data_IF_462162195579
#
_entry.id   IF_462162195579
#
_cell.length_a   1.000
_cell.length_b   1.000
_cell.length_c   1.000
_cell.angle_alpha   90.00
_cell.angle_beta   90.00
_cell.angle_gamma   90.00
#
_symmetry.space_group_name_H-M   'P 1'
#
loop_
_entity.id
_entity.type
_entity.pdbx_description
1 polymer ?
#
# COMPACT_ATOMS: atom_id res chain seq x y z
N UNK A 1 -15.44 41.21 -60.95
CA UNK A 1 -16.19 40.85 -59.85
C UNK A 1 -15.75 39.80 -59.38
N UNK A 2 -15.48 39.51 -57.90
CA UNK A 2 -14.23 39.31 -56.73
C UNK A 2 -14.21 37.31 -56.88
N UNK A 3 -12.91 37.39 -57.15
CA UNK A 3 -12.35 35.92 -56.75
C UNK A 3 -12.69 35.91 -55.15
N UNK A 4 -13.26 34.65 -54.60
CA UNK A 4 -13.30 34.01 -53.73
C UNK A 4 -12.05 33.02 -53.82
N UNK A 5 -11.49 33.16 -52.73
CA UNK A 5 -10.56 32.08 -52.33
C UNK A 5 -10.98 31.10 -50.99
N UNK A 6 -11.56 29.85 -51.19
CA UNK A 6 -11.70 29.06 -49.84
C UNK A 6 -10.21 28.51 -49.07
N UNK A 7 -10.03 29.26 -48.18
CA UNK A 7 -9.10 28.67 -47.68
C UNK A 7 -9.68 27.51 -46.46
N UNK A 8 -9.41 26.28 -46.76
CA UNK A 8 -9.73 24.63 -46.02
C UNK A 8 -8.55 24.74 -44.86
N UNK A 9 -9.33 24.86 -43.43
CA UNK A 9 -8.65 25.13 -42.28
C UNK A 9 -8.46 23.48 -41.73
N UNK A 10 -7.39 22.96 -41.84
CA UNK A 10 -7.33 21.53 -41.42
C UNK A 10 -7.11 21.88 -39.84
N UNK A 11 -7.95 20.85 -39.41
CA UNK A 11 -8.05 20.40 -37.87
C UNK A 11 -6.84 19.17 -37.53
N UNK A 12 -5.48 19.80 -37.33
CA UNK A 12 -4.90 18.82 -36.58
C UNK A 12 -5.31 18.28 -35.19
N UNK A 13 -5.30 17.02 -35.02
CA UNK A 13 -6.00 16.47 -34.06
C UNK A 13 -4.73 16.18 -33.33
N UNK A 14 -4.43 16.75 -32.31
CA UNK A 14 -2.90 16.33 -31.22
C UNK A 14 -3.96 15.34 -30.40
N UNK A 15 -3.57 13.80 -30.97
CA UNK A 15 -3.26 12.73 -30.12
C UNK A 15 -2.61 13.01 -28.85
N UNK A 16 -2.98 13.68 -27.65
CA UNK A 16 -2.02 13.51 -26.80
C UNK A 16 -1.55 12.24 -26.25
N UNK A 17 -0.35 11.97 -26.48
CA UNK A 17 0.44 11.36 -25.65
C UNK A 17 -0.06 11.26 -24.22
N UNK A 18 -0.44 10.83 -23.64
CA UNK A 18 -0.20 10.67 -22.15
C UNK A 18 0.79 10.15 -21.59
N UNK A 19 1.92 10.79 -21.35
CA UNK A 19 3.31 10.40 -20.92
C UNK A 19 2.77 9.85 -19.59
N UNK A 20 2.66 8.76 -19.58
CA UNK A 20 2.83 7.66 -18.67
C UNK A 20 3.52 8.24 -17.41
N UNK A 21 3.21 9.37 -16.32
CA UNK A 21 4.41 9.38 -14.93
C UNK A 21 4.79 8.20 -14.55
N UNK A 22 6.20 7.99 -14.64
CA UNK A 22 6.27 6.75 -14.21
C UNK A 22 6.67 6.96 -12.12
N UNK A 23 5.45 6.05 -12.21
CA UNK A 23 5.13 5.84 -10.84
C UNK A 23 5.92 5.26 -9.80
N UNK A 24 6.62 5.16 -8.61
CA UNK A 24 7.20 4.58 -7.74
C UNK A 24 6.91 3.28 -7.20
N UNK A 25 5.44 3.17 -7.53
CA UNK A 25 3.99 1.98 -6.84
C UNK A 25 3.82 0.90 -7.98
N UNK A 26 2.90 0.34 -7.71
CA UNK A 26 3.13 -1.03 -8.69
C UNK A 26 1.61 -0.36 -9.23
N UNK A 27 1.96 -0.71 -10.90
CA UNK A 27 1.28 -0.04 -11.96
C UNK A 27 0.08 -0.45 -12.20
N UNK A 28 0.75 -2.23 -12.55
CA UNK A 28 -0.80 -2.96 -12.76
C UNK A 28 -0.82 -4.24 -12.38
N UNK A 29 -2.26 -4.75 -12.23
CA UNK A 29 -2.41 -6.22 -11.81
C UNK A 29 -2.30 -6.97 -12.63
N UNK A 30 -1.52 -8.05 -12.61
CA UNK A 30 -1.70 -8.31 -14.01
C UNK A 30 -2.21 -10.08 -14.25
N UNK A 31 -2.55 -10.35 -12.46
CA UNK A 31 -3.63 -11.89 -11.94
C UNK A 31 -3.53 -11.36 -10.82
N UNK A 32 -4.92 -11.79 -10.65
CA UNK A 32 -5.89 -11.59 -9.19
C UNK A 32 -6.68 -13.17 -9.32
N UNK A 33 -6.47 -13.87 -7.93
CA UNK A 33 -7.32 -15.44 -7.99
C UNK A 33 -7.83 -15.32 -6.50
N UNK A 34 -8.80 -14.98 -5.88
CA UNK A 34 -9.20 -14.86 -4.17
C UNK A 34 -8.93 -16.11 -4.16
N UNK A 35 -9.13 -16.57 -2.78
CA UNK A 35 -8.64 -17.38 -1.89
C UNK A 35 -10.18 -17.73 -1.49
N UNK A 36 -10.34 -18.64 -0.27
CA UNK A 36 -11.18 -18.76 0.68
C UNK A 36 -10.77 -17.79 1.52
N UNK A 37 -12.37 -17.27 2.13
CA UNK A 37 -12.14 -16.73 3.15
C UNK A 37 -11.59 -15.49 2.68
N UNK A 38 -11.78 -14.36 1.95
CA UNK A 38 -11.63 -13.40 1.49
C UNK A 38 -12.47 -12.56 2.34
N UNK A 39 -11.89 -11.35 2.74
CA UNK A 39 -13.00 -10.73 3.55
C UNK A 39 -13.78 -9.69 2.50
N UNK A 40 -15.18 -9.63 3.18
CA UNK A 40 -16.32 -8.87 2.93
C UNK A 40 -16.51 -7.51 3.35
N UNK A 41 -16.89 -6.46 2.74
CA UNK A 41 -17.46 -5.27 3.59
C UNK A 41 -19.02 -6.02 4.66
N UNK A 42 -18.68 -5.64 5.69
CA UNK A 42 -19.68 -5.29 6.84
C UNK A 42 -21.43 -5.39 6.27
N UNK A 43 -21.23 -3.99 5.81
CA UNK A 43 -22.49 -3.27 5.31
C UNK A 43 -23.23 -3.76 4.27
N UNK A 44 -22.52 -4.28 3.10
CA UNK A 44 -23.32 -4.63 1.71
C UNK A 44 -23.15 -5.79 1.17
N UNK A 45 -21.82 -6.60 1.97
CA UNK A 45 -21.52 -8.09 2.12
C UNK A 45 -20.84 -8.13 0.75
N UNK A 46 -20.11 -6.81 0.30
CA UNK A 46 -19.24 -7.25 -1.31
C UNK A 46 -17.87 -7.45 -0.61
N UNK A 47 -17.50 -7.93 -1.70
CA UNK A 47 -16.09 -8.19 -1.53
C UNK A 47 -14.67 -7.51 -1.83
N UNK A 48 -13.95 -6.96 -0.75
CA UNK A 48 -12.64 -7.28 -0.85
C UNK A 48 -11.72 -7.16 -2.21
N UNK A 49 -12.30 -7.48 -3.84
CA UNK A 49 -11.65 -8.11 -4.44
C UNK A 49 -11.37 -7.12 -5.90
N UNK A 50 -11.64 -5.70 -5.36
CA UNK A 50 -11.30 -4.62 -6.33
C UNK A 50 -10.21 -4.64 -6.95
N UNK A 51 -9.68 -4.99 -8.22
CA UNK A 51 -7.95 -4.84 -8.33
C UNK A 51 -7.49 -3.84 -8.48
N UNK A 52 -8.31 -2.47 -8.74
CA UNK A 52 -7.47 -1.04 -8.62
C UNK A 52 -7.18 -0.50 -7.44
N UNK A 53 -7.89 -1.44 -6.49
CA UNK A 53 -7.41 -0.51 -4.75
C UNK A 53 -6.27 -1.09 -4.70
N UNK A 54 -4.93 -1.47 -5.45
CA UNK A 54 -3.68 -1.48 -4.81
C UNK A 54 -2.86 -1.38 -6.13
N UNK A 55 -3.23 -0.52 -7.18
CA UNK A 55 -2.24 0.33 -7.95
C UNK A 55 -1.93 1.72 -7.34
N UNK A 56 -0.36 2.09 -7.39
CA UNK A 56 -0.77 3.77 -7.55
C UNK A 56 -0.25 4.11 -6.24
N UNK A 57 -0.22 4.90 -5.67
CA UNK A 57 0.04 5.15 -4.38
C UNK A 57 -1.40 4.54 -3.13
N UNK A 58 -0.56 4.15 -1.94
CA UNK A 58 -1.41 3.68 -0.55
C UNK A 58 -2.59 5.06 -0.34
N UNK A 59 -3.86 4.70 0.00
CA UNK A 59 -4.83 5.96 0.26
C UNK A 59 -4.13 6.60 1.50
N UNK A 60 -4.32 7.82 1.81
CA UNK A 60 -4.03 8.64 2.65
C UNK A 60 -5.27 9.28 3.24
N UNK A 61 -6.26 9.19 2.40
CA UNK A 61 -7.97 9.41 3.52
C UNK A 61 -8.73 8.67 3.68
N UNK A 62 -9.23 8.02 4.01
CA UNK A 62 -10.98 7.47 4.37
C UNK A 62 -12.13 8.16 3.70
N UNK A 63 -12.55 8.26 2.66
CA UNK A 63 -14.04 9.25 2.40
C UNK A 63 -15.14 8.88 3.32
N UNK A 64 -15.55 9.54 3.18
CA UNK A 64 -17.31 9.48 4.03
C UNK A 64 -17.94 10.31 4.73
N UNK A 65 -18.90 9.84 5.83
CA UNK A 65 -19.32 10.59 7.01
C UNK A 65 -18.51 9.84 8.15
N UNK A 66 -17.72 8.93 8.30
CA UNK A 66 -17.32 8.29 8.91
C UNK A 66 -15.79 7.92 8.85
N UNK A 67 -15.09 8.84 7.77
CA UNK A 67 -14.20 8.78 6.67
C UNK A 67 -12.89 10.07 7.93
N UNK A 68 -11.59 9.66 7.33
CA UNK A 68 -10.64 10.80 7.80
C UNK A 68 -9.58 10.44 7.56
N UNK A 69 -8.23 11.00 8.27
CA UNK A 69 -6.99 10.79 7.64
C UNK A 69 -6.76 9.02 7.88
N UNK A 70 -6.03 8.43 6.92
CA UNK A 70 -5.43 7.08 7.62
C UNK A 70 -3.96 7.20 8.09
N UNK A 71 -4.43 6.84 9.52
CA UNK A 71 -3.22 6.49 10.72
C UNK A 71 -3.28 5.31 11.15
N UNK A 72 -1.61 5.43 11.50
CA UNK A 72 -1.66 3.63 12.52
C UNK A 72 -2.66 3.66 13.21
N UNK A 73 -3.93 4.49 13.80
CA UNK A 73 -5.11 3.78 14.41
C UNK A 73 -6.03 3.76 13.73
N UNK A 74 -6.13 4.24 12.01
CA UNK A 74 -7.40 4.52 11.63
C UNK A 74 -6.69 3.65 10.42
N UNK A 75 -6.60 2.63 9.96
CA UNK A 75 -6.06 1.83 8.86
C UNK A 75 -7.56 2.46 7.96
N UNK A 76 -7.31 1.51 6.54
CA UNK A 76 -7.92 1.37 5.34
C UNK A 76 -9.24 0.65 5.60
N UNK A 77 -10.13 0.91 4.99
CA UNK A 77 -11.06 -0.38 5.34
C UNK A 77 -11.98 -0.08 4.18
N UNK A 78 -11.91 0.57 3.38
CA UNK A 78 -13.19 0.81 1.98
C UNK A 78 -12.56 -0.52 0.66
N UNK A 79 -13.53 -0.30 0.23
CA UNK A 79 -13.38 -1.71 -1.11
C UNK A 79 -12.55 -1.23 -2.51
N UNK A 80 -12.31 0.18 -2.12
CA UNK A 80 -11.16 0.81 -3.25
C UNK A 80 -9.90 1.50 -2.71
N UNK A 81 -9.68 0.61 -1.32
CA UNK A 81 -8.49 0.94 -0.89
C UNK A 81 -7.88 -0.35 -0.50
N UNK A 82 -8.48 -1.39 -0.11
CA UNK A 82 -7.82 -2.85 0.24
C UNK A 82 -8.34 -3.84 -0.47
N UNK A 83 -7.46 -4.64 -0.73
CA UNK A 83 -7.95 -5.93 -1.36
C UNK A 83 -7.25 -7.24 -1.02
N UNK A 84 -8.84 -7.87 -0.33
CA UNK A 84 -8.31 -9.46 0.46
C UNK A 84 -7.96 -10.53 -0.58
N UNK A 85 -6.68 -11.30 -0.52
CA UNK A 85 -6.71 -12.21 -0.53
C UNK A 85 -6.86 -13.40 -0.97
N UNK A 86 -7.31 -13.82 0.41
CA UNK A 86 -8.17 -14.90 1.02
C UNK A 86 -6.99 -16.37 1.27
N UNK A 87 -7.50 -17.37 2.11
CA UNK A 87 -6.26 -18.51 2.13
C UNK A 87 -6.23 -19.30 0.54
N UNK A 88 -4.77 -19.41 0.28
CA UNK A 88 -4.79 -19.98 -0.88
C UNK A 88 -4.99 -18.97 -2.18
N UNK A 89 -5.17 -18.25 -2.04
CA UNK A 89 -5.30 -16.59 -2.87
C UNK A 89 -3.79 -16.44 -3.33
N UNK A 90 -3.98 -15.72 -4.86
CA UNK A 90 -2.78 -15.11 -5.31
C UNK A 90 -3.27 -13.71 -5.68
N UNK A 91 -1.79 -12.94 -5.79
CA UNK A 91 -2.18 -11.44 -6.63
C UNK A 91 -0.83 -11.40 -7.16
N UNK A 92 -0.87 -11.45 -8.43
CA UNK A 92 0.56 -10.95 -9.11
C UNK A 92 0.21 -9.10 -9.50
N UNK A 93 1.47 -8.41 -9.23
CA UNK A 93 1.58 -7.08 -9.69
C UNK A 93 2.71 -6.76 -10.22
N UNK A 94 2.35 -5.57 -11.17
CA UNK A 94 3.98 -5.02 -12.28
C UNK A 94 4.47 -4.05 -11.47
N UNK A 95 5.25 -3.53 -11.19
CA UNK A 95 5.78 -2.18 -11.22
C UNK A 95 6.02 -1.69 -12.75
N UNK A 96 6.10 -0.33 -12.54
CA UNK A 96 6.20 0.48 -13.92
C UNK A 96 7.37 0.68 -14.54
N UNK A 97 8.65 0.91 -12.95
CA UNK A 97 10.28 0.20 -13.29
C UNK A 97 10.31 -1.47 -12.42
N UNK A 98 11.42 -1.30 -12.72
CA UNK A 98 12.19 -2.58 -11.59
C UNK A 98 12.38 -2.28 -10.51
N UNK A 99 12.05 -2.96 -9.37
CA UNK A 99 12.65 -2.72 -8.16
C UNK A 99 14.29 -3.06 -8.39
N UNK A 100 15.38 -2.17 -7.50
CA UNK A 100 16.34 -2.87 -7.62
C UNK A 100 17.22 -3.09 -6.08
N UNK A 101 17.80 -4.11 -6.07
CA UNK A 101 18.69 -3.60 -4.72
C UNK A 101 19.61 -2.43 -5.18
N UNK A 102 19.92 -1.41 -4.20
CA UNK A 102 20.71 -0.44 -4.13
C UNK A 102 21.17 0.23 -2.50
N UNK A 103 22.34 0.05 -2.85
CA UNK A 103 23.34 0.60 -1.48
C UNK A 103 22.83 1.62 -0.66
N UNK A 104 21.83 2.68 -1.19
CA UNK A 104 21.49 3.59 -0.66
C UNK A 104 20.04 3.80 -0.42
N UNK A 105 19.37 2.41 -0.02
CA UNK A 105 18.03 2.54 0.00
C UNK A 105 17.85 2.02 1.43
N UNK A 106 17.10 3.09 2.29
CA UNK A 106 17.09 2.96 3.39
C UNK A 106 16.77 1.89 4.44
N UNK A 107 17.84 1.28 5.27
CA UNK A 107 17.54 -0.30 5.73
C UNK A 107 18.25 -1.19 5.18
N UNK A 108 18.88 -0.44 3.94
CA UNK A 108 18.57 -2.06 3.03
C UNK A 108 17.33 -2.76 2.23
N UNK A 109 16.26 -1.97 2.25
CA UNK A 109 15.19 -2.50 1.71
C UNK A 109 14.53 -1.64 0.74
N UNK A 110 14.12 -2.38 -0.24
CA UNK A 110 14.06 -2.39 -1.89
C UNK A 110 12.48 -1.94 -2.19
N UNK A 111 11.38 -2.70 -1.78
CA UNK A 111 10.46 -2.78 -1.38
C UNK A 111 9.36 -2.05 -0.25
N UNK A 112 8.20 -1.69 -0.65
CA UNK A 112 7.07 -2.03 0.73
C UNK A 112 6.11 -2.43 0.19
N UNK A 113 5.32 -2.79 1.02
CA UNK A 113 3.88 -3.70 1.00
C UNK A 113 3.12 -3.07 1.81
N UNK A 114 2.04 -2.89 1.86
CA UNK A 114 0.72 -1.85 2.61
C UNK A 114 -0.21 -2.43 2.73
N UNK A 115 -0.10 -3.06 4.37
CA UNK A 115 -1.39 -4.14 4.52
C UNK A 115 -2.34 -3.06 5.38
N UNK A 116 -3.56 -4.21 6.01
CA UNK A 116 -4.72 -3.22 6.52
C UNK A 116 -4.82 -3.34 8.21
N UNK A 117 -3.70 -3.77 8.69
CA UNK A 117 -3.27 -3.56 10.44
C UNK A 117 -3.40 -2.02 10.46
N UNK A 118 -4.20 -2.24 12.48
CA UNK A 118 -3.91 -0.71 12.80
C UNK A 118 -3.52 -1.48 14.54
N UNK A 119 -2.98 -0.17 14.79
CA UNK A 119 -2.51 -0.34 16.48
C UNK A 119 -3.94 -0.37 16.90
N UNK A 120 -4.20 -1.15 18.31
CA UNK A 120 -5.27 -1.20 18.91
C UNK A 120 -5.39 0.11 19.90
N UNK A 121 -6.21 0.55 20.10
CA UNK A 121 -6.50 1.91 21.40
C UNK A 121 -6.68 1.04 22.38
N UNK A 122 -6.25 1.43 23.59
CA UNK A 122 -6.29 0.63 24.33
C UNK A 122 -6.88 1.90 25.84
N UNK A 123 -6.90 2.45 25.76
CA UNK A 123 -7.86 3.97 26.62
C UNK A 123 -8.98 4.09 26.37
N UNK A 124 -9.13 3.49 25.21
CA UNK A 124 -10.82 3.86 24.83
C UNK A 124 -11.19 5.25 23.90
N UNK A 125 -9.95 6.07 23.37
CA UNK A 125 -9.68 7.60 23.39
C UNK A 125 -9.79 7.79 21.53
N UNK A 126 -10.70 7.64 20.52
CA UNK A 126 -11.10 7.47 19.27
C UNK A 126 -11.33 8.38 18.71
N UNK A 127 -10.92 9.87 19.50
CA UNK A 127 -11.15 11.27 19.10
C UNK A 127 -9.60 11.85 18.45
N UNK A 128 -8.81 10.73 18.47
CA UNK A 128 -7.31 11.39 17.93
C UNK A 128 -6.40 11.05 19.41
N UNK A 129 -6.82 11.08 20.94
CA UNK A 129 -5.61 10.90 22.30
C UNK A 129 -5.41 9.61 22.05
N UNK A 130 -5.88 8.47 21.33
CA UNK A 130 -5.65 7.35 21.49
C UNK A 130 -3.98 6.99 21.81
N UNK A 131 -4.19 6.11 22.50
CA UNK A 131 -2.66 5.45 22.80
C UNK A 131 -3.17 3.91 22.78
N UNK A 132 -1.87 3.18 22.40
CA UNK A 132 -1.82 2.06 22.44
C UNK A 132 -0.44 1.14 23.02
N UNK A 133 -0.84 -0.31 23.29
CA UNK A 133 0.33 -1.29 24.28
C UNK A 133 1.52 -1.90 23.07
N UNK A 134 0.98 -1.49 21.81
CA UNK A 134 1.61 -1.81 20.12
C UNK A 134 1.00 -2.90 20.00
N UNK A 135 0.11 -3.82 20.45
CA UNK A 135 -1.06 -4.72 19.65
C UNK A 135 -1.28 -4.14 18.55
N UNK A 136 -1.63 -5.26 17.43
CA UNK A 136 -2.31 -4.78 15.96
C UNK A 136 -3.87 -5.66 15.91
N UNK A 137 -4.18 -4.95 15.23
CA UNK A 137 -5.59 -5.54 14.66
C UNK A 137 -5.52 -5.75 13.16
N UNK A 138 -6.86 -6.58 12.65
CA UNK A 138 -6.83 -6.43 11.49
C UNK A 138 -5.65 -7.23 10.35
N UNK A 139 -4.70 -7.56 11.22
CA UNK A 139 -3.27 -8.25 10.60
C UNK A 139 -3.79 -9.86 9.90
N UNK A 140 -3.67 -10.45 8.97
CA UNK A 140 -3.49 -11.60 8.68
C UNK A 140 -2.32 -12.72 9.32
N UNK A 141 -3.34 -13.29 10.00
CA UNK A 141 -2.10 -14.36 10.93
C UNK A 141 -1.48 -15.32 10.12
N UNK A 142 -1.74 -15.53 8.73
CA UNK A 142 -1.54 -17.05 8.00
C UNK A 142 -0.09 -16.66 7.05
N UNK A 143 0.35 -17.62 6.71
CA UNK A 143 2.00 -17.46 6.17
C UNK A 143 1.68 -16.94 4.56
N UNK A 144 1.77 -15.86 4.55
CA UNK A 144 1.90 -15.08 3.38
C UNK A 144 3.11 -15.48 2.78
N UNK A 145 3.46 -16.26 1.45
CA UNK A 145 4.28 -16.14 0.54
C UNK A 145 4.55 -14.69 -0.26
N UNK A 146 5.82 -13.84 -0.13
CA UNK A 146 6.36 -12.88 -1.56
C UNK A 146 7.27 -13.58 -2.39
N UNK A 147 6.70 -13.18 -3.58
CA UNK A 147 7.82 -14.08 -4.63
C UNK A 147 8.28 -12.51 -5.62
N UNK A 148 9.21 -12.20 -6.29
CA UNK A 148 9.94 -11.24 -7.18
C UNK A 148 10.31 -12.14 -8.34
N UNK A 149 10.13 -11.54 -9.57
CA UNK A 149 10.43 -11.80 -10.68
C UNK A 149 10.78 -10.51 -12.07
N UNK A 150 12.07 -10.75 -11.72
CA UNK A 150 12.23 -10.00 -13.21
C UNK A 150 11.74 -9.81 -14.68
N UNK A 151 11.39 -11.18 -15.21
CA UNK A 151 10.81 -11.34 -16.74
C UNK A 151 9.35 -12.20 -16.41
N UNK A 152 8.72 -12.30 -14.92
CA UNK A 152 7.59 -13.03 -14.77
C UNK A 152 7.70 -14.07 -15.37
N UNK A 153 8.30 -14.72 -15.20
CA UNK A 153 8.35 -16.58 -16.10
C UNK A 153 9.51 -17.51 -14.46
N UNK A 154 10.46 -16.17 -14.42
CA UNK A 154 11.40 -16.94 -12.95
C UNK A 154 11.07 -16.50 -11.93
N UNK A 155 10.43 -16.96 -10.49
CA UNK A 155 9.82 -16.73 -9.46
C UNK A 155 10.97 -17.18 -8.50
N UNK A 156 11.34 -15.66 -7.77
CA UNK A 156 11.60 -16.03 -6.24
C UNK A 156 11.25 -16.11 -5.41
N UNK A 157 11.08 -16.64 -4.25
CA UNK A 157 10.66 -16.68 -2.96
C UNK A 157 11.42 -16.11 -1.87
N UNK A 158 11.47 -14.79 -1.55
CA UNK A 158 12.02 -14.19 -0.51
C UNK A 158 12.01 -15.12 0.90
N UNK A 159 13.14 -15.15 1.35
CA UNK A 159 13.51 -16.03 2.31
C UNK A 159 12.89 -15.46 3.85
N UNK A 160 11.99 -16.26 4.00
CA UNK A 160 10.98 -16.37 5.15
C UNK A 160 11.48 -15.83 6.27
N UNK A 161 12.85 -16.53 5.99
CA UNK A 161 13.85 -16.06 8.03
C UNK A 161 14.01 -14.84 7.68
N UNK A 162 14.08 -14.52 6.64
CA UNK A 162 15.22 -13.05 6.45
C UNK A 162 14.34 -12.04 6.19
N UNK A 163 12.77 -12.48 5.62
CA UNK A 163 11.67 -11.55 4.98
C UNK A 163 10.61 -11.29 6.40
N UNK A 164 10.54 -10.26 7.01
CA UNK A 164 9.25 -9.98 7.75
C UNK A 164 8.04 -10.51 7.28
N UNK A 165 7.21 -10.83 8.64
CA UNK A 165 5.66 -11.62 8.22
C UNK A 165 5.15 -10.33 7.18
N UNK A 166 4.33 -11.04 5.91
CA UNK A 166 3.16 -9.94 5.74
C UNK A 166 2.77 -9.37 6.84
N UNK A 167 2.92 -7.75 6.42
CA UNK A 167 1.51 -6.79 7.64
C UNK A 167 2.08 -6.91 8.80
N UNK A 168 3.45 -7.65 9.15
CA UNK A 168 4.32 -7.60 10.17
C UNK A 168 4.14 -6.61 10.66
N UNK A 169 4.58 -5.48 11.18
CA UNK A 169 4.66 -3.86 12.07
C UNK A 169 4.23 -2.73 10.91
N UNK A 170 4.08 -1.70 11.06
CA UNK A 170 3.96 -0.57 10.42
C UNK A 170 2.82 -0.35 9.65
N UNK A 171 1.71 -0.65 10.71
CA UNK A 171 0.29 0.17 9.97
C UNK A 171 0.55 1.74 9.45
N UNK A 172 -0.48 1.65 8.16
CA UNK A 172 -0.21 2.99 7.24
C UNK A 172 -0.87 3.96 7.87
N UNK A 173 0.66 5.28 7.86
CA UNK A 173 0.64 6.55 8.13
C UNK A 173 -0.03 7.30 6.54
N UNK A 174 -0.90 7.44 6.24
CA UNK A 174 -1.65 8.21 5.66
C UNK A 174 -0.50 9.58 5.12
N UNK A 175 -0.20 10.53 6.39
CA UNK A 175 0.32 11.69 6.23
C UNK A 175 2.29 11.43 5.91
N UNK A 176 2.39 10.03 5.81
CA UNK A 176 4.20 9.93 5.40
C UNK A 176 4.40 9.87 3.68
N UNK A 177 5.60 9.63 3.67
CA UNK A 177 6.34 9.05 2.38
C UNK A 177 6.57 7.65 2.46
N UNK A 178 5.40 6.90 1.16
CA UNK A 178 5.22 6.13 1.16
C UNK A 178 6.06 5.10 0.31
N UNK A 179 7.43 6.19 -0.08
CA UNK A 179 9.12 5.41 -0.59
C UNK A 179 9.75 5.00 0.89
N UNK A 180 9.43 6.12 1.90
CA UNK A 180 10.51 5.72 3.24
C UNK A 180 10.10 4.38 3.46
N UNK A 181 10.74 3.37 4.16
CA UNK A 181 10.49 2.33 5.04
C UNK A 181 10.68 3.05 6.78
N UNK A 182 10.00 2.55 7.37
CA UNK A 182 10.03 2.64 8.72
C UNK A 182 11.02 1.82 8.91
N UNK A 183 12.21 2.23 10.21
CA UNK A 183 12.93 1.69 11.19
C UNK A 183 12.26 0.06 11.64
N UNK A 184 13.51 -1.16 10.60
CA UNK A 184 13.14 -2.17 10.94
C UNK A 184 13.45 -3.02 12.24
N UNK A 185 14.13 -2.22 13.22
CA UNK A 185 14.59 -2.68 14.77
C UNK A 185 13.28 -1.81 15.36
N UNK A 186 12.17 -1.29 15.31
CA UNK A 186 11.26 -0.99 15.96
C UNK A 186 9.77 -2.14 15.98
N UNK A 187 10.27 -2.61 17.37
CA UNK A 187 8.75 -3.80 17.58
C UNK A 187 8.01 -3.43 18.63
N UNK A 188 7.19 -4.06 19.24
CA UNK A 188 6.00 -3.58 19.83
C UNK A 188 6.27 -3.05 21.05
N UNK A 189 7.23 -3.01 21.99
CA UNK A 189 7.52 -2.40 22.86
C UNK A 189 7.78 -1.05 22.40
N UNK A 190 8.13 -0.25 21.68
CA UNK A 190 8.52 0.67 21.13
C UNK A 190 7.57 1.33 21.05
N UNK A 191 6.08 0.97 20.84
CA UNK A 191 5.01 1.63 20.64
C UNK A 191 3.79 1.60 22.11
N UNK A 192 4.44 1.01 23.39
CA UNK A 192 3.86 0.96 24.64
C UNK A 192 3.27 2.59 24.83
N UNK A 193 2.36 2.71 25.80
CA UNK A 193 1.89 3.96 25.85
C UNK A 193 2.00 4.40 24.51
N UNK A 194 1.87 4.39 23.74
CA UNK A 194 2.33 5.86 22.50
C UNK A 194 1.12 6.16 21.91
N UNK A 195 0.67 7.35 21.82
CA UNK A 195 -0.23 7.76 20.71
C UNK A 195 0.51 8.64 19.66
N UNK A 196 -0.12 9.38 18.46
CA UNK A 196 -0.06 9.59 17.37
C UNK A 196 1.46 10.45 17.02
N UNK A 197 1.38 11.24 18.32
CA UNK A 197 2.76 11.99 18.37
C UNK A 197 4.11 11.43 18.38
N UNK A 198 3.76 10.40 19.03
CA UNK A 198 4.82 9.17 18.95
C UNK A 198 5.59 8.38 18.06
N UNK A 199 4.37 7.90 17.15
CA UNK A 199 4.18 7.46 16.00
C UNK A 199 5.14 8.97 14.86
N UNK A 200 4.72 9.73 14.69
CA UNK A 200 5.80 10.68 14.25
C UNK A 200 7.29 10.52 14.47
N UNK A 201 7.59 10.28 15.85
CA UNK A 201 9.19 10.24 15.93
C UNK A 201 9.18 9.32 15.35
N UNK A 202 9.02 8.10 15.96
CA UNK A 202 8.95 6.82 15.51
C UNK A 202 8.96 6.37 14.08
N UNK A 203 8.51 6.70 13.16
CA UNK A 203 8.10 6.86 12.03
C UNK A 203 9.30 7.40 11.29
N UNK A 204 9.48 8.65 11.59
CA UNK A 204 10.53 9.65 10.86
C UNK A 204 10.13 10.11 9.26
N UNK A 205 8.73 10.56 9.24
CA UNK A 205 8.29 10.58 8.41
C UNK A 205 8.00 9.56 7.44
N UNK A 206 8.27 8.53 7.68
CA UNK A 206 7.66 6.98 6.80
C UNK A 206 6.00 7.13 6.76
N UNK A 207 5.38 7.04 5.69
CA UNK A 207 3.99 6.37 5.09
C UNK A 207 3.88 4.94 6.27
N UNK A 208 5.13 4.66 6.48
CA UNK A 208 4.40 2.49 7.02
C UNK A 208 5.03 1.92 6.08
N UNK A 209 4.11 0.86 6.37
CA UNK A 209 4.56 -0.12 5.12
C UNK A 209 5.20 -1.61 5.86
N UNK A 210 5.20 -2.60 5.18
CA UNK A 210 6.46 -3.62 5.38
C UNK A 210 7.54 -3.74 4.56
N UNK A 211 8.85 -3.27 4.83
CA UNK A 211 10.03 -3.31 3.83
C UNK A 211 10.73 -4.60 3.41
N UNK A 212 11.36 -5.10 2.35
CA UNK A 212 11.73 -6.41 2.00
C UNK A 212 13.34 -5.96 0.93
N UNK A 213 13.64 -6.28 1.51
CA UNK A 213 15.31 -6.70 0.19
C UNK A 213 14.92 -8.05 -0.68
N UNK A 214 15.78 -7.48 -1.95
CA UNK A 214 15.97 -8.22 -2.82
C UNK A 214 16.91 -9.05 -3.13
N UNK A 215 17.78 -8.80 -2.06
CA UNK A 215 19.26 -9.14 -2.53
C UNK A 215 19.86 -10.70 -2.29
#
# INVERSE_FOLDING_TARGET
MKRIIIIALGFAALSGVREARATQFAAEVLSYKSGTGYATDWSTGAGFTNKDAIIGAPARETPGEWGGPITPFSPPYLLNQILSIGAGGEVTLKFARPIRDEPLNPFGLDFLVFGGAGFTITNGDFSGGGITDGTLFGRADGETRLSVSADGEAWFVLDPKQAPTFDAYHPTDGAGDFALPVNPALAKGDFDGGGLAKFTELYAGSGGGTGYDIA
#
